data_IF_298705327253
#
_entry.id   IF_298705327253
#
_cell.length_a   1.000
_cell.length_b   1.000
_cell.length_c   1.000
_cell.angle_alpha   90.00
_cell.angle_beta   90.00
_cell.angle_gamma   90.00
#
_symmetry.space_group_name_H-M   'P 1'
#
loop_
_entity.id
_entity.type
_entity.pdbx_description
1 polymer ?
#
# COMPACT_ATOMS: atom_id res chain seq x y z
N UNK A 1 -9.19 27.88 -25.48
CA UNK A 1 -7.97 27.83 -26.38
C UNK A 1 -6.99 28.23 -24.85
N UNK A 2 -6.80 27.90 -23.94
CA UNK A 2 -5.94 28.07 -23.25
C UNK A 2 -4.45 27.93 -22.77
N UNK A 3 -3.44 28.04 -23.44
CA UNK A 3 -2.08 27.83 -23.59
C UNK A 3 -1.62 27.97 -22.29
N UNK A 4 -0.91 26.76 -21.65
CA UNK A 4 -0.75 26.72 -20.66
C UNK A 4 0.86 26.56 -20.68
N UNK A 5 1.69 27.78 -20.36
CA UNK A 5 3.55 27.72 -20.48
C UNK A 5 3.89 26.77 -19.45
N UNK A 6 5.04 26.15 -19.62
CA UNK A 6 5.37 25.58 -19.14
C UNK A 6 6.66 26.36 -17.87
N UNK A 7 7.05 26.58 -16.91
CA UNK A 7 7.97 26.96 -16.34
C UNK A 7 7.82 27.75 -14.88
N UNK A 8 7.43 26.58 -13.71
CA UNK A 8 7.47 27.40 -12.41
C UNK A 8 8.82 26.15 -12.00
N UNK A 9 9.96 26.50 -11.99
CA UNK A 9 11.28 26.11 -11.29
C UNK A 9 11.35 26.20 -9.72
N UNK A 10 11.29 24.88 -9.01
CA UNK A 10 11.48 25.16 -7.54
C UNK A 10 12.71 25.71 -7.15
N UNK A 11 12.94 27.55 -7.70
CA UNK A 11 13.97 27.73 -6.60
C UNK A 11 13.95 28.59 -5.18
N UNK A 12 13.74 27.43 -4.07
CA UNK A 12 14.19 27.93 -3.13
C UNK A 12 14.79 26.57 -1.90
N UNK A 13 15.56 26.20 -2.75
CA UNK A 13 16.14 25.33 -1.37
C UNK A 13 17.64 25.58 -1.33
N UNK A 14 18.00 25.82 -0.13
CA UNK A 14 19.47 26.63 -0.09
C UNK A 14 20.34 25.27 -0.58
N UNK A 15 21.18 25.94 -1.64
CA UNK A 15 22.52 25.25 -2.32
C UNK A 15 23.35 24.95 -1.08
N UNK A 16 23.69 23.70 -0.58
CA UNK A 16 24.80 22.89 -0.14
C UNK A 16 26.23 23.61 -0.61
N UNK A 17 26.72 24.40 0.16
CA UNK A 17 28.28 24.85 -0.54
C UNK A 17 29.20 23.80 -0.50
N UNK A 18 29.48 24.02 -1.78
CA UNK A 18 30.89 23.15 -2.24
C UNK A 18 31.49 22.94 -1.19
N UNK A 19 31.63 21.82 -0.41
CA UNK A 19 33.33 21.88 0.32
C UNK A 19 33.84 20.54 -0.83
N UNK A 20 35.41 21.26 -1.63
CA UNK A 20 36.32 21.21 -2.40
C UNK A 20 36.67 19.36 -2.00
N UNK A 21 35.70 18.61 -1.78
CA UNK A 21 36.43 17.21 -1.44
C UNK A 21 36.92 16.79 -3.02
N UNK A 22 38.40 17.49 -3.20
CA UNK A 22 39.46 16.82 -3.98
C UNK A 22 40.03 15.59 -3.31
N UNK A 23 39.14 14.59 -3.54
CA UNK A 23 39.63 12.93 -3.17
C UNK A 23 40.39 12.35 -4.19
N UNK A 24 41.39 12.47 -3.68
CA UNK A 24 42.50 11.48 -3.99
C UNK A 24 42.31 10.27 -4.60
N UNK A 25 42.29 10.34 -5.81
CA UNK A 25 41.69 8.59 -6.27
C UNK A 25 42.99 7.36 -5.76
N UNK A 26 42.39 6.69 -4.77
CA UNK A 26 43.19 5.72 -4.08
C UNK A 26 42.24 4.72 -5.06
N UNK A 27 43.15 4.29 -5.81
CA UNK A 27 42.50 2.47 -6.16
C UNK A 27 41.28 2.13 -5.44
N UNK A 28 40.17 1.86 -5.23
CA UNK A 28 39.21 1.33 -4.62
C UNK A 28 39.09 -0.08 -5.57
N UNK A 29 39.73 -1.25 -4.72
CA UNK A 29 39.19 -2.18 -5.03
C UNK A 29 37.98 -2.51 -4.80
N UNK A 30 37.22 -3.07 -5.63
CA UNK A 30 35.80 -3.18 -5.63
C UNK A 30 35.11 -3.66 -4.04
N UNK A 31 34.04 -3.31 -3.45
CA UNK A 31 34.15 -3.50 -2.30
C UNK A 31 33.70 -5.12 -2.43
N UNK A 32 34.26 -6.55 -2.03
CA UNK A 32 34.10 -7.53 -1.67
C UNK A 32 32.65 -7.54 -1.49
N UNK A 33 31.44 -8.21 -2.44
CA UNK A 33 30.61 -8.82 -3.08
C UNK A 33 29.51 -9.69 -1.57
N UNK A 34 29.10 -9.97 -1.08
CA UNK A 34 28.07 -10.61 -0.35
C UNK A 34 28.51 -11.93 -0.53
N UNK A 35 28.34 -12.95 0.31
CA UNK A 35 28.79 -14.15 0.68
C UNK A 35 27.65 -14.69 1.47
N UNK A 36 26.87 -16.06 0.73
CA UNK A 36 25.87 -16.63 1.71
C UNK A 36 26.45 -17.95 1.64
N UNK A 37 26.32 -18.57 3.46
CA UNK A 37 26.13 -20.00 3.06
C UNK A 37 25.02 -20.76 3.17
N UNK A 38 25.03 -21.75 2.40
CA UNK A 38 23.68 -22.61 2.30
C UNK A 38 22.99 -23.08 3.91
N UNK A 39 21.85 -22.52 3.93
CA UNK A 39 21.29 -22.90 5.09
C UNK A 39 19.86 -24.17 4.62
N UNK A 40 19.21 -23.63 3.94
CA UNK A 40 17.58 -24.40 3.69
C UNK A 40 18.00 -25.19 2.44
N UNK A 41 18.23 -25.18 1.57
CA UNK A 41 18.52 -25.76 0.18
C UNK A 41 19.32 -26.60 -0.02
N UNK A 42 19.07 -27.91 -0.92
CA UNK A 42 20.19 -28.90 -0.77
C UNK A 42 21.08 -28.44 -1.69
N UNK A 43 22.55 -28.57 -2.07
CA UNK A 43 23.35 -28.33 -2.91
C UNK A 43 23.50 -29.08 -3.87
N UNK A 44 22.73 -30.44 -3.68
CA UNK A 44 22.79 -31.67 -4.64
C UNK A 44 21.95 -31.29 -5.66
N UNK A 45 20.74 -30.87 -5.41
CA UNK A 45 19.52 -30.59 -6.71
C UNK A 45 18.87 -29.16 -6.73
N UNK A 46 18.16 -28.98 -7.52
CA UNK A 46 17.49 -27.55 -7.43
C UNK A 46 16.80 -27.36 -6.95
N UNK A 47 15.97 -26.11 -6.28
CA UNK A 47 15.48 -25.85 -5.56
C UNK A 47 13.87 -26.13 -5.61
N UNK A 48 13.09 -26.41 -7.01
CA UNK A 48 12.30 -27.09 -7.02
C UNK A 48 11.93 -28.37 -6.87
N UNK A 49 12.80 -29.27 -7.00
CA UNK A 49 13.22 -30.83 -6.96
C UNK A 49 13.31 -31.20 -5.66
N UNK A 50 13.46 -30.35 -4.94
CA UNK A 50 13.25 -31.03 -3.24
C UNK A 50 12.19 -31.17 -2.69
N UNK A 51 11.29 -30.81 -3.43
CA UNK A 51 9.43 -30.92 -2.66
C UNK A 51 8.82 -31.78 -3.38
N UNK A 52 7.78 -32.21 -3.61
CA UNK A 52 6.48 -32.92 -4.26
C UNK A 52 5.44 -32.24 -4.36
N UNK A 53 5.50 -32.25 -5.94
CA UNK A 53 4.64 -31.64 -6.63
C UNK A 53 3.39 -32.03 -7.03
N UNK A 54 2.16 -31.53 -7.39
CA UNK A 54 0.74 -32.35 -7.66
C UNK A 54 -0.27 -31.05 -8.51
N UNK A 55 -1.13 -31.68 -9.38
CA UNK A 55 -1.80 -30.98 -9.89
C UNK A 55 -3.39 -30.38 -9.03
N UNK A 56 -3.54 -29.68 -9.40
CA UNK A 56 -4.57 -28.88 -8.33
C UNK A 56 -5.44 -28.53 -9.61
N UNK A 57 -7.01 -28.27 -9.17
CA UNK A 57 -7.87 -27.29 -9.74
C UNK A 57 -7.90 -25.69 -8.90
N UNK A 58 -7.91 -24.57 -8.96
CA UNK A 58 -8.48 -23.90 -8.17
C UNK A 58 -9.51 -23.08 -9.18
N UNK A 59 -10.78 -22.93 -7.74
CA UNK A 59 -11.93 -22.55 -7.88
C UNK A 59 -12.35 -21.50 -7.02
N UNK A 60 -13.12 -20.57 -7.71
CA UNK A 60 -13.85 -19.48 -7.09
C UNK A 60 -14.99 -19.20 -7.31
N UNK A 61 -16.21 -19.17 -5.85
CA UNK A 61 -17.36 -19.49 -6.65
C UNK A 61 -18.33 -18.12 -5.31
N UNK A 62 -19.19 -17.43 -5.99
CA UNK A 62 -19.98 -16.07 -4.85
C UNK A 62 -20.88 -17.10 -4.40
N UNK A 63 -21.44 -16.35 -3.36
CA UNK A 63 -22.46 -16.64 -2.67
C UNK A 63 -23.74 -17.78 -3.07
N UNK A 64 -24.08 -17.16 -4.26
CA UNK A 64 -24.75 -17.96 -5.21
C UNK A 64 -24.26 -19.28 -5.15
N UNK A 65 -22.98 -19.54 -5.58
CA UNK A 65 -22.57 -21.20 -5.92
C UNK A 65 -22.31 -20.85 -7.47
N UNK A 66 -22.53 -19.71 -8.51
CA UNK A 66 -21.54 -19.08 -9.46
C UNK A 66 -20.42 -19.49 -10.18
N UNK A 67 -19.68 -19.97 -10.33
CA UNK A 67 -18.54 -20.05 -10.43
C UNK A 67 -17.53 -18.45 -11.25
N UNK A 68 -16.81 -17.76 -10.24
CA UNK A 68 -16.28 -16.52 -11.42
C UNK A 68 -15.25 -16.85 -11.27
N UNK A 69 -14.13 -17.75 -10.83
CA UNK A 69 -12.57 -17.68 -11.65
C UNK A 69 -12.37 -19.27 -11.14
N UNK A 70 -12.24 -19.94 -12.59
CA UNK A 70 -11.95 -20.98 -12.14
C UNK A 70 -10.21 -21.59 -13.62
N UNK A 71 -9.59 -22.30 -12.87
CA UNK A 71 -8.14 -22.94 -13.83
C UNK A 71 -7.53 -24.37 -13.13
N UNK A 72 -7.73 -25.17 -14.29
CA UNK A 72 -7.22 -26.45 -14.00
C UNK A 72 -6.06 -26.81 -14.26
N UNK A 73 -5.93 -28.13 -14.01
CA UNK A 73 -4.21 -28.47 -14.29
C UNK A 73 -3.13 -27.72 -13.82
N UNK A 74 -3.44 -27.29 -12.60
CA UNK A 74 -2.40 -26.37 -12.11
C UNK A 74 -1.18 -27.26 -10.83
N UNK A 75 0.09 -27.17 -11.48
CA UNK A 75 0.81 -27.51 -10.66
C UNK A 75 1.51 -26.48 -9.86
N UNK A 76 1.19 -27.17 -8.08
CA UNK A 76 1.53 -27.20 -6.38
C UNK A 76 2.10 -27.73 -5.83
N UNK A 77 3.12 -27.57 -5.26
CA UNK A 77 3.69 -27.91 -4.29
C UNK A 77 2.16 -28.66 -3.38
N UNK A 78 2.75 -30.03 -3.21
CA UNK A 78 1.61 -30.70 -2.75
C UNK A 78 1.25 -30.56 -1.28
N UNK A 79 2.19 -30.12 -0.41
CA UNK A 79 2.05 -29.72 0.78
C UNK A 79 1.36 -28.53 1.16
N UNK A 80 0.95 -27.27 -0.35
CA UNK A 80 0.25 -26.25 0.18
C UNK A 80 -1.28 -26.15 0.08
N UNK A 81 -1.54 -25.94 1.06
CA UNK A 81 -2.60 -25.84 1.81
C UNK A 81 -3.98 -25.54 -0.06
N UNK A 82 -5.00 -25.86 0.57
CA UNK A 82 -6.05 -25.56 -1.19
C UNK A 82 -6.18 -24.06 -0.77
N UNK A 83 -6.44 -23.06 0.34
CA UNK A 83 -6.34 -22.09 0.55
C UNK A 83 -5.42 -21.45 -0.19
N UNK A 84 -4.02 -21.57 0.16
CA UNK A 84 -2.64 -21.04 -0.56
C UNK A 84 -2.50 -21.26 -1.76
N UNK A 85 -3.39 -22.29 -2.30
CA UNK A 85 -3.44 -22.97 -3.63
C UNK A 85 -4.02 -21.57 -4.25
N UNK A 86 -5.57 -21.41 -3.88
CA UNK A 86 -6.13 -20.79 -4.27
C UNK A 86 -6.17 -19.12 -4.80
N UNK A 87 -5.39 -18.91 -3.22
CA UNK A 87 -4.80 -17.44 -3.06
C UNK A 87 -4.13 -17.29 -4.68
N UNK A 88 -2.86 -17.80 -4.13
CA UNK A 88 -1.44 -17.62 -5.40
C UNK A 88 -2.21 -17.51 -6.93
N UNK A 89 -2.90 -18.64 -7.39
CA UNK A 89 -3.35 -19.22 -8.75
C UNK A 89 -3.97 -17.98 -8.82
N UNK A 90 -5.62 -17.39 -7.95
CA UNK A 90 -6.30 -16.79 -8.64
C UNK A 90 -6.09 -15.19 -8.57
N UNK A 91 -4.72 -14.74 -7.85
CA UNK A 91 -4.50 -13.37 -7.47
C UNK A 91 -3.01 -13.30 -8.31
N UNK A 92 -1.88 -13.96 -7.72
CA UNK A 92 -0.57 -14.05 -8.30
C UNK A 92 -0.24 -13.98 -9.49
N UNK A 93 -0.65 -15.18 -10.49
CA UNK A 93 -0.45 -15.94 -11.71
C UNK A 93 -0.71 -14.98 -12.26
N UNK A 94 0.22 -14.39 -13.39
CA UNK A 94 -0.32 -13.66 -14.74
C UNK A 94 -0.46 -14.26 -15.58
N UNK A 95 -1.37 -13.58 -16.67
CA UNK A 95 -1.30 -13.53 -17.92
C UNK A 95 -2.91 -14.26 -17.53
N UNK A 96 -3.59 -14.21 -18.59
CA UNK A 96 -5.14 -14.19 -19.40
C UNK A 96 -5.33 -16.06 -19.76
N UNK A 97 -6.19 -16.91 -19.21
CA UNK A 97 -6.34 -18.07 -19.80
C UNK A 97 -7.16 -18.04 -20.77
N UNK A 98 -8.03 -16.72 -21.13
CA UNK A 98 -8.13 -16.83 -23.00
C UNK A 98 -7.08 -17.06 -24.04
N UNK A 99 -5.70 -16.77 -23.67
CA UNK A 99 -4.65 -16.50 -24.52
C UNK A 99 -3.62 -17.72 -24.02
N UNK A 100 -4.39 -18.83 -23.47
CA UNK A 100 -3.64 -19.81 -23.44
C UNK A 100 -2.60 -19.93 -22.40
N UNK A 101 -1.49 -20.94 -22.40
CA UNK A 101 -0.72 -21.14 -21.41
C UNK A 101 0.96 -20.83 -21.33
N UNK A 102 1.06 -20.02 -22.54
CA UNK A 102 2.58 -19.83 -22.54
C UNK A 102 2.47 -17.90 -22.02
N UNK A 103 2.80 -17.79 -20.67
CA UNK A 103 2.98 -16.56 -20.70
C UNK A 103 4.11 -15.40 -21.50
N UNK A 104 4.71 -15.89 -21.73
CA UNK A 104 5.99 -15.11 -23.22
C UNK A 104 4.65 -14.35 -24.06
N UNK A 105 3.40 -15.00 -24.17
CA UNK A 105 2.42 -14.67 -25.81
C UNK A 105 1.33 -14.19 -24.72
N UNK A 106 1.34 -13.94 -23.79
CA UNK A 106 -0.23 -13.14 -22.63
C UNK A 106 -0.60 -13.96 -21.79
N UNK A 107 -0.18 -15.15 -22.12
CA UNK A 107 -0.98 -16.91 -21.90
C UNK A 107 -0.93 -16.95 -20.29
N UNK A 108 -1.36 -17.33 -19.36
CA UNK A 108 -1.54 -17.99 -18.24
C UNK A 108 -0.90 -18.54 -17.06
N UNK A 109 0.16 -17.98 -16.74
CA UNK A 109 0.59 -18.97 -15.61
C UNK A 109 0.40 -20.42 -15.24
N UNK A 110 0.75 -21.49 -15.30
CA UNK A 110 -0.06 -22.84 -14.61
C UNK A 110 0.79 -23.77 -13.75
N UNK A 111 1.72 -22.43 -12.93
CA UNK A 111 2.48 -24.02 -12.45
C UNK A 111 3.29 -22.93 -11.14
N UNK A 112 3.40 -23.16 -9.91
CA UNK A 112 3.53 -22.41 -8.49
C UNK A 112 5.37 -21.92 -9.25
N UNK A 113 6.07 -23.20 -10.06
CA UNK A 113 7.20 -23.10 -10.04
C UNK A 113 7.73 -21.45 -11.21
N UNK A 114 6.44 -21.02 -12.27
CA UNK A 114 6.54 -20.36 -12.54
C UNK A 114 6.23 -18.88 -12.07
N UNK A 115 5.82 -18.50 -11.14
CA UNK A 115 5.49 -17.71 -10.57
C UNK A 115 6.70 -17.38 -9.15
N UNK A 116 7.06 -18.23 -9.08
CA UNK A 116 8.31 -18.00 -7.95
C UNK A 116 9.66 -17.73 -8.15
N UNK A 117 9.68 -18.54 -9.53
CA UNK A 117 10.91 -18.56 -10.54
C UNK A 117 10.78 -17.20 -11.52
N UNK A 118 10.20 -16.65 -11.78
CA UNK A 118 9.77 -15.33 -11.94
C UNK A 118 10.53 -14.13 -11.09
N UNK A 119 10.16 -14.11 -9.55
CA UNK A 119 9.97 -13.11 -8.71
C UNK A 119 11.74 -13.84 -8.59
N UNK A 120 11.73 -14.91 -8.12
CA UNK A 120 13.40 -14.91 -7.20
C UNK A 120 14.89 -15.24 -8.35
N UNK A 121 14.40 -15.27 -9.98
CA UNK A 121 15.60 -15.27 -10.74
C UNK A 121 15.83 -13.48 -11.09
N UNK A 122 14.35 -12.69 -11.39
CA UNK A 122 14.57 -11.56 -11.41
C UNK A 122 15.36 -10.82 -10.65
N UNK A 123 14.96 -10.94 -9.16
CA UNK A 123 15.72 -10.24 -7.94
C UNK A 123 17.06 -10.83 -7.91
N UNK A 124 17.63 -12.41 -8.42
CA UNK A 124 19.07 -12.83 -8.69
C UNK A 124 19.53 -11.97 -9.59
N UNK A 125 19.17 -11.81 -10.91
CA UNK A 125 19.60 -10.95 -11.84
C UNK A 125 19.84 -9.46 -11.61
N UNK A 126 18.95 -9.23 -11.05
CA UNK A 126 19.43 -7.82 -9.94
C UNK A 126 20.26 -7.87 -9.67
N UNK A 127 20.31 -8.34 -8.15
CA UNK A 127 22.05 -8.55 -7.22
C UNK A 127 23.36 -9.19 -8.20
N UNK A 128 23.09 -9.63 -9.54
CA UNK A 128 24.32 -9.79 -10.04
C UNK A 128 24.73 -8.35 -11.04
N UNK A 129 23.39 -7.81 -11.60
CA UNK A 129 24.24 -6.25 -12.37
C UNK A 129 24.53 -5.69 -11.61
N UNK A 130 24.03 -5.32 -10.48
CA UNK A 130 24.24 -4.79 -9.38
C UNK A 130 25.75 -5.05 -8.91
N UNK A 131 26.02 -6.09 -8.66
CA UNK A 131 27.08 -6.44 -8.26
C UNK A 131 27.28 -6.61 -6.29
N UNK A 132 26.13 -7.06 -6.38
CA UNK A 132 25.79 -7.45 -4.85
C UNK A 132 26.51 -8.84 -4.16
N UNK A 133 26.64 -9.82 -5.18
CA UNK A 133 27.42 -11.00 -4.91
C UNK A 133 28.93 -10.85 -4.87
N UNK A 134 29.53 -11.47 -4.35
CA UNK A 134 31.28 -11.90 -4.33
C UNK A 134 31.38 -12.82 -5.66
N UNK A 135 30.75 -13.59 -5.82
CA UNK A 135 31.16 -14.68 -7.27
C UNK A 135 29.68 -15.57 -7.94
N UNK A 136 29.50 -16.00 -9.24
CA UNK A 136 28.37 -16.49 -9.52
C UNK A 136 28.40 -17.50 -8.50
N UNK A 137 28.94 -18.57 -7.68
CA UNK A 137 27.98 -19.92 -6.92
C UNK A 137 27.61 -19.25 -5.18
N UNK A 138 27.74 -17.55 -4.88
CA UNK A 138 26.96 -16.92 -4.27
C UNK A 138 25.48 -16.77 -4.92
N UNK A 139 25.54 -15.75 -6.09
CA UNK A 139 24.78 -15.41 -7.00
C UNK A 139 23.78 -16.82 -6.75
N UNK A 140 24.20 -18.24 -7.60
CA UNK A 140 23.30 -19.52 -7.28
C UNK A 140 22.84 -20.04 -6.01
N UNK A 141 23.78 -19.86 -4.94
CA UNK A 141 23.04 -19.95 -3.45
C UNK A 141 22.35 -19.01 -3.19
N UNK A 142 22.28 -18.03 -3.53
CA UNK A 142 21.10 -16.74 -3.26
C UNK A 142 19.94 -17.11 -3.60
N UNK A 143 19.81 -18.05 -4.94
CA UNK A 143 19.01 -18.17 -6.05
C UNK A 143 17.92 -19.42 -5.10
N UNK A 144 18.51 -20.05 -4.92
CA UNK A 144 18.06 -21.71 -4.57
C UNK A 144 17.86 -21.34 -2.93
N UNK A 145 18.12 -20.88 -2.35
CA UNK A 145 17.60 -20.34 -0.72
C UNK A 145 16.65 -19.41 -0.95
N UNK A 146 16.33 -18.97 -1.65
CA UNK A 146 15.20 -17.52 -1.55
C UNK A 146 14.12 -18.27 -2.37
N UNK A 147 14.22 -19.29 -3.63
CA UNK A 147 13.74 -20.30 -3.87
C UNK A 147 12.97 -21.07 -2.93
N UNK A 148 13.71 -21.78 -2.26
CA UNK A 148 13.59 -22.63 -1.42
C UNK A 148 12.26 -22.21 -0.62
N UNK A 149 12.83 -21.33 0.45
CA UNK A 149 11.94 -20.44 1.33
C UNK A 149 10.67 -19.98 0.77
N UNK A 150 10.30 -19.47 -0.65
CA UNK A 150 9.38 -19.11 -0.98
C UNK A 150 8.60 -20.46 -1.35
N UNK A 151 8.92 -21.30 -1.39
CA UNK A 151 8.27 -22.41 -2.20
C UNK A 151 7.31 -23.75 -0.79
N UNK A 152 8.33 -23.02 0.01
CA UNK A 152 8.28 -24.15 1.31
C UNK A 152 7.43 -23.00 2.51
N UNK A 153 6.73 -21.54 1.91
CA UNK A 153 5.96 -20.65 2.90
C UNK A 153 6.84 -20.62 4.06
N UNK A 154 7.76 -20.49 4.29
CA UNK A 154 8.78 -19.81 4.77
C UNK A 154 9.00 -18.57 4.67
N UNK A 155 8.85 -17.98 3.71
CA UNK A 155 8.68 -16.53 3.54
C UNK A 155 7.63 -16.24 2.97
N UNK A 156 7.10 -15.19 1.95
CA UNK A 156 6.63 -14.36 1.21
C UNK A 156 6.77 -13.12 1.05
N UNK A 157 7.03 -12.77 -0.23
CA UNK A 157 7.04 -11.40 -0.92
C UNK A 157 5.82 -10.67 -0.43
N UNK A 158 4.96 -9.29 -0.54
CA UNK A 158 4.18 -8.58 -0.33
C UNK A 158 3.82 -8.55 -1.74
N UNK A 159 2.01 -8.23 -1.64
CA UNK A 159 1.60 -8.47 -2.85
C UNK A 159 2.31 -7.99 -4.33
N UNK A 160 2.90 -6.57 -4.48
CA UNK A 160 3.50 -5.66 -5.50
C UNK A 160 4.47 -6.43 -6.39
N UNK A 161 5.42 -7.08 -5.63
CA UNK A 161 6.36 -8.06 -5.55
C UNK A 161 6.13 -8.84 -6.63
N UNK A 162 4.95 -9.72 -5.91
CA UNK A 162 4.13 -10.98 -7.10
C UNK A 162 3.40 -10.97 -8.33
N UNK A 163 2.77 -9.58 -7.85
CA UNK A 163 2.28 -8.75 -9.48
C UNK A 163 3.07 -8.64 -10.34
N UNK A 164 4.26 -7.44 -9.84
CA UNK A 164 5.05 -7.08 -11.25
C UNK A 164 6.48 -7.44 -11.28
N UNK A 165 6.82 -7.89 -10.59
CA UNK A 165 8.48 -8.54 -10.25
C UNK A 165 8.43 -9.56 -11.07
N UNK A 166 9.42 -9.26 -12.55
CA UNK A 166 9.81 -11.04 -13.37
C UNK A 166 9.06 -10.52 -14.63
N UNK A 167 7.83 -9.63 -14.71
CA UNK A 167 6.84 -9.30 -16.01
C UNK A 167 7.82 -8.99 -17.48
N UNK A 168 8.51 -7.91 -16.64
CA UNK A 168 9.06 -7.44 -18.25
C UNK A 168 10.42 -8.17 -18.46
N UNK A 169 11.16 -8.78 -17.37
CA UNK A 169 12.13 -9.18 -17.14
C UNK A 169 12.52 -10.91 -17.84
N UNK A 170 11.29 -11.51 -17.57
CA UNK A 170 11.27 -13.09 -17.81
C UNK A 170 10.23 -13.36 -18.71
N UNK A 171 9.00 -12.55 -19.28
CA UNK A 171 8.19 -12.57 -20.14
C UNK A 171 7.72 -11.41 -21.10
N UNK A 172 9.31 -10.51 -20.87
CA UNK A 172 8.69 -9.10 -22.16
C UNK A 172 7.62 -8.26 -21.87
N UNK A 173 6.93 -8.36 -20.97
CA UNK A 173 5.58 -7.80 -20.86
C UNK A 173 6.06 -6.09 -20.41
N UNK A 174 5.09 -5.38 -21.12
CA UNK A 174 4.60 -3.86 -20.74
C UNK A 174 6.01 -3.19 -22.11
N UNK A 175 6.86 -3.56 -22.32
CA UNK A 175 7.45 -3.32 -23.67
C UNK A 175 7.07 -2.21 -24.62
N UNK A 176 5.49 -2.61 -24.86
CA UNK A 176 4.80 -1.46 -25.83
C UNK A 176 4.11 -1.02 -25.56
N UNK A 177 3.79 -1.00 -23.99
CA UNK A 177 2.46 -0.67 -23.13
C UNK A 177 2.97 1.31 -22.86
N UNK A 178 3.68 1.76 -23.34
CA UNK A 178 4.10 3.26 -22.73
C UNK A 178 4.74 3.33 -21.65
N UNK A 179 5.03 4.23 -21.29
CA UNK A 179 6.12 4.61 -20.00
C UNK A 179 5.65 3.99 -18.72
N UNK A 180 6.62 3.27 -17.93
CA UNK A 180 6.59 3.01 -16.67
C UNK A 180 6.56 4.30 -15.64
N UNK A 181 6.97 3.19 -14.62
CA UNK A 181 7.25 4.17 -13.21
C UNK A 181 8.73 4.85 -13.06
N UNK A 182 8.40 5.88 -12.37
CA UNK A 182 10.16 6.69 -12.30
C UNK A 182 11.19 5.41 -11.44
N UNK A 183 12.07 5.90 -11.72
CA UNK A 183 13.28 5.04 -11.31
C UNK A 183 14.47 6.55 -10.97
N UNK A 184 15.45 5.97 -10.19
CA UNK A 184 16.97 6.52 -9.79
C UNK A 184 18.05 5.94 -11.16
N UNK A 185 18.32 7.14 -11.90
CA UNK A 185 19.50 6.27 -12.70
C UNK A 185 20.36 6.98 -12.38
N UNK A 186 21.39 5.73 -12.10
CA UNK A 186 22.56 6.00 -11.20
C UNK A 186 23.28 6.86 -12.28
N UNK A 187 23.82 6.05 -13.37
CA UNK A 187 24.47 6.98 -14.26
C UNK A 187 24.38 8.11 -14.32
N UNK A 188 22.71 8.96 -14.72
CA UNK A 188 22.68 10.55 -15.22
C UNK A 188 22.57 10.93 -13.38
N UNK A 189 22.02 10.58 -12.15
CA UNK A 189 22.25 11.06 -11.07
C UNK A 189 20.53 11.62 -10.57
N UNK A 190 19.36 11.14 -11.57
CA UNK A 190 18.64 11.45 -11.51
C UNK A 190 17.39 11.00 -11.63
N UNK A 191 16.06 11.12 -11.16
CA UNK A 191 14.98 10.50 -11.19
C UNK A 191 14.32 10.22 -12.95
N UNK A 192 14.36 9.94 -13.40
CA UNK A 192 13.44 9.60 -15.03
C UNK A 192 12.58 8.52 -14.91
N UNK A 193 11.98 8.64 -16.09
CA UNK A 193 10.69 7.76 -15.81
C UNK A 193 10.99 7.07 -17.07
N UNK A 194 10.75 5.52 -16.86
CA UNK A 194 11.08 4.11 -17.63
C UNK A 194 10.19 4.25 -18.67
N UNK A 195 11.33 3.62 -19.57
CA UNK A 195 10.51 3.69 -21.34
C UNK A 195 9.40 2.81 -21.45
N UNK A 196 9.51 1.36 -20.58
CA UNK A 196 8.33 0.80 -20.60
C UNK A 196 7.61 0.04 -18.86
N UNK A 197 6.83 -0.48 -19.34
CA UNK A 197 5.74 -0.62 -17.82
C UNK A 197 6.58 -2.10 -17.57
N UNK A 198 6.95 -2.33 -15.98
CA UNK A 198 7.06 -3.15 -15.55
C UNK A 198 8.95 -3.48 -15.79
N UNK A 199 8.99 -2.56 -16.02
CA UNK A 199 10.93 -2.52 -16.48
C UNK A 199 11.54 -1.99 -15.02
N UNK A 200 10.82 -1.56 -14.46
CA UNK A 200 11.13 -1.07 -12.41
C UNK A 200 10.21 -0.96 -12.18
N UNK A 201 9.78 -2.52 -11.58
CA UNK A 201 8.49 -2.49 -11.15
C UNK A 201 8.46 -1.67 -9.62
N UNK A 202 7.02 -1.71 -9.28
CA UNK A 202 6.70 -1.05 -7.64
C UNK A 202 6.63 -2.44 -7.04
N UNK A 203 7.20 -2.52 -6.02
CA UNK A 203 7.64 -3.10 -5.20
C UNK A 203 7.37 -3.28 -4.07
N UNK A 204 6.90 -2.06 -3.13
CA UNK A 204 6.32 -1.70 -2.27
C UNK A 204 4.77 -1.58 -2.14
N UNK A 205 4.66 -2.47 -0.90
CA UNK A 205 3.07 -2.68 -0.57
C UNK A 205 2.43 -1.70 -0.44
N UNK A 206 3.24 -0.46 0.79
CA UNK A 206 2.32 0.51 1.20
C UNK A 206 2.99 1.92 1.07
N UNK A 207 2.42 2.63 1.19
CA UNK A 207 3.34 3.99 1.59
C UNK A 207 2.31 4.82 2.13
N UNK A 208 2.91 6.17 3.13
CA UNK A 208 2.41 6.54 3.74
C UNK A 208 2.82 8.62 3.67
N UNK A 209 1.83 8.90 3.21
CA UNK A 209 1.57 10.22 2.54
C UNK A 209 1.45 11.37 3.58
N UNK A 210 1.65 12.70 2.77
CA UNK A 210 1.20 13.73 3.55
C UNK A 210 -0.02 14.53 2.88
N UNK A 211 -0.60 15.55 3.65
CA UNK A 211 -1.31 16.54 2.89
C UNK A 211 -1.27 17.53 3.08
N UNK A 212 -0.94 18.67 2.99
CA UNK A 212 -0.99 20.23 3.38
C UNK A 212 -2.71 20.70 2.99
N UNK A 213 -2.78 21.76 3.68
CA UNK A 213 -4.09 22.04 3.81
C UNK A 213 -4.26 23.43 2.52
N UNK A 214 -4.16 22.88 1.62
CA UNK A 214 -4.34 23.81 -0.19
C UNK A 214 -4.93 22.68 -0.43
N UNK A 215 -5.51 23.42 -2.05
CA UNK A 215 -6.54 22.44 -2.71
C UNK A 215 -5.56 21.54 -3.56
N UNK A 216 -4.66 22.56 -4.11
CA UNK A 216 -2.90 21.91 -4.98
C UNK A 216 -3.07 20.29 -4.13
N UNK A 217 -2.70 20.91 -3.29
CA UNK A 217 -1.95 19.16 -2.44
C UNK A 217 -3.02 18.06 -1.94
N UNK A 218 -4.67 18.95 -2.11
CA UNK A 218 -5.57 18.14 -1.57
C UNK A 218 -5.86 17.07 -2.75
N UNK A 219 -5.67 17.46 -4.55
CA UNK A 219 -6.07 17.18 -5.41
C UNK A 219 -4.70 16.04 -5.82
N UNK A 220 -3.69 16.18 -5.28
CA UNK A 220 -2.02 15.87 -5.56
C UNK A 220 -2.29 14.44 -4.84
N UNK A 221 -2.73 14.68 -3.32
CA UNK A 221 -2.89 13.52 -3.02
C UNK A 221 -3.67 12.25 -3.56
N UNK A 222 -4.42 12.80 -4.33
CA UNK A 222 -5.64 11.99 -4.61
C UNK A 222 -5.33 11.19 -5.84
N UNK A 223 -4.25 12.26 -6.46
CA UNK A 223 -3.65 11.38 -8.15
C UNK A 223 -2.41 10.32 -7.98
N UNK A 224 -1.76 10.91 -6.51
CA UNK A 224 -0.74 10.39 -5.93
C UNK A 224 -1.13 8.76 -5.42
N UNK A 225 -2.53 8.58 -4.80
CA UNK A 225 -2.87 7.62 -4.43
C UNK A 225 -3.94 6.54 -5.22
N UNK A 226 -4.15 7.28 -6.54
CA UNK A 226 -4.66 6.26 -7.78
C UNK A 226 -3.51 6.23 -8.48
N UNK A 227 -2.09 6.52 -8.86
CA UNK A 227 -1.24 5.90 -9.19
C UNK A 227 -0.99 4.94 -8.42
N UNK A 228 -0.24 4.78 -6.75
CA UNK A 228 -0.26 3.90 -6.35
C UNK A 228 -1.10 2.65 -6.10
N UNK A 229 -2.58 2.67 -6.06
CA UNK A 229 -3.31 1.52 -5.99
C UNK A 229 -3.00 0.99 -7.34
N UNK A 230 -2.97 1.62 -8.66
CA UNK A 230 -2.81 1.42 -10.16
C UNK A 230 -1.79 0.10 -10.15
N UNK A 231 -0.77 0.07 -9.37
CA UNK A 231 -0.07 -0.74 -9.51
C UNK A 231 -0.34 -1.65 -8.12
N UNK A 232 -0.72 -1.86 -6.77
CA UNK A 232 -1.06 -2.42 -6.58
C UNK A 232 -0.80 -2.49 -4.89
N UNK A 233 -0.16 -1.10 -4.95
CA UNK A 233 0.21 -0.75 -3.34
C UNK A 233 -1.20 -0.15 -2.78
N UNK A 234 -1.07 0.10 -1.31
CA UNK A 234 -1.85 0.66 -0.44
C UNK A 234 -1.11 1.81 -0.58
N UNK A 235 -1.99 2.82 0.49
CA UNK A 235 -1.83 4.16 1.54
C UNK A 235 -2.18 4.34 2.93
N UNK A 236 -1.41 5.36 3.38
CA UNK A 236 -2.17 5.79 4.62
C UNK A 236 -1.40 7.57 4.40
N UNK A 237 -2.45 7.78 4.91
CA UNK A 237 -2.43 9.55 5.53
C UNK A 237 -3.00 10.32 6.69
N UNK A 238 -2.68 11.06 7.40
CA UNK A 238 -2.53 12.14 8.28
C UNK A 238 -4.07 12.96 8.03
N UNK A 239 -5.72 13.21 8.17
CA UNK A 239 -5.70 14.24 7.47
C UNK A 239 -5.88 15.53 8.67
N UNK A 240 -5.62 15.54 9.74
CA UNK A 240 -5.48 16.73 10.96
C UNK A 240 -4.73 17.90 10.51
N UNK A 241 -3.75 18.09 9.31
CA UNK A 241 -3.31 18.86 8.46
C UNK A 241 -4.30 19.92 8.02
N UNK A 242 -5.89 19.60 7.42
CA UNK A 242 -6.73 19.90 6.89
C UNK A 242 -7.55 20.88 8.05
N UNK A 243 -8.17 22.07 7.44
CA UNK A 243 -8.85 23.23 8.74
C UNK A 243 -10.25 22.20 8.49
N UNK A 244 -10.65 22.15 9.91
CA UNK A 244 -12.07 21.90 10.55
C UNK A 244 -13.29 22.75 9.75
N UNK A 245 -14.31 21.90 9.52
CA UNK A 245 -15.89 22.75 8.98
C UNK A 245 -16.24 23.92 10.00
N UNK A 246 -15.42 23.88 10.83
CA UNK A 246 -15.76 25.48 12.44
C UNK A 246 -15.09 26.33 11.97
N UNK A 247 -14.08 25.89 11.05
CA UNK A 247 -12.91 27.55 10.72
C UNK A 247 -13.48 28.80 9.80
N UNK A 248 -12.94 29.52 9.09
CA UNK A 248 -13.11 30.02 8.39
C UNK A 248 -12.23 30.31 7.07
N UNK A 249 -12.48 31.11 6.15
CA UNK A 249 -12.17 30.73 4.81
C UNK A 249 -11.41 31.78 4.98
N UNK A 250 -10.22 32.61 4.16
CA UNK A 250 -10.28 33.60 4.13
C UNK A 250 -11.09 34.73 3.28
N UNK A 251 -11.71 33.90 2.40
CA UNK A 251 -12.83 34.36 1.47
C UNK A 251 -14.09 35.14 2.18
N UNK A 252 -14.06 34.62 3.57
CA UNK A 252 -15.57 34.81 4.22
C UNK A 252 -16.28 33.65 4.17
N UNK A 253 -16.10 32.26 3.91
CA UNK A 253 -16.68 31.01 3.29
C UNK A 253 -16.71 29.72 4.51
N UNK A 254 -17.35 28.77 4.49
CA UNK A 254 -16.83 27.65 5.52
C UNK A 254 -16.51 26.79 5.19
N UNK A 255 -15.11 25.83 5.58
CA UNK A 255 -14.18 24.96 4.79
C UNK A 255 -15.28 23.75 4.48
N UNK A 256 -14.78 22.75 3.60
CA UNK A 256 -15.48 21.65 3.06
C UNK A 256 -14.83 20.32 4.54
N UNK A 257 -13.99 20.70 5.47
CA UNK A 257 -13.32 19.99 6.36
C UNK A 257 -12.79 18.70 5.92
N UNK A 258 -11.54 17.80 6.59
CA UNK A 258 -11.21 16.77 6.35
C UNK A 258 -12.07 15.80 5.68
N UNK A 259 -13.42 15.49 6.42
CA UNK A 259 -14.66 14.65 5.92
C UNK A 259 -15.14 14.15 4.41
N UNK A 260 -15.16 15.78 4.10
CA UNK A 260 -15.87 16.06 2.43
C UNK A 260 -14.71 15.20 1.51
N UNK A 261 -13.25 15.65 1.68
CA UNK A 261 -12.23 15.56 1.21
C UNK A 261 -12.33 13.36 1.06
N UNK A 262 -12.60 13.45 2.22
CA UNK A 262 -12.52 11.81 2.72
C UNK A 262 -13.75 11.05 1.65
N UNK A 263 -14.20 11.69 1.20
CA UNK A 263 -15.29 11.08 -0.07
C UNK A 263 -14.38 11.18 -1.28
N UNK A 264 -13.84 12.33 -1.59
CA UNK A 264 -13.20 12.09 -2.76
C UNK A 264 -12.09 11.01 -2.96
N UNK A 265 -11.31 10.73 -1.71
CA UNK A 265 -10.33 9.41 -1.48
C UNK A 265 -10.89 8.18 -1.58
N UNK A 266 -11.95 7.69 -0.90
CA UNK A 266 -12.76 6.70 -0.69
C UNK A 266 -13.34 6.39 -2.38
N UNK A 267 -13.84 7.16 -3.36
CA UNK A 267 -14.03 7.12 -4.43
C UNK A 267 -12.65 6.82 -5.00
N UNK A 268 -11.78 7.35 -5.20
CA UNK A 268 -10.81 6.88 -5.70
C UNK A 268 -9.84 5.40 -5.55
N UNK A 269 -10.15 5.00 -4.49
CA UNK A 269 -10.02 3.48 -3.96
C UNK A 269 -11.26 2.70 -4.26
N UNK A 270 -12.40 3.36 -4.68
CA UNK A 270 -13.41 2.23 -5.31
C UNK A 270 -13.24 2.09 -6.40
N UNK A 271 -13.01 3.01 -7.55
CA UNK A 271 -12.76 2.89 -8.67
C UNK A 271 -11.37 2.82 -9.62
N UNK A 272 -10.08 2.62 -8.60
CA UNK A 272 -9.47 2.08 -9.28
C UNK A 272 -9.03 0.79 -8.25
N UNK A 273 -8.85 0.15 -9.37
CA UNK A 273 -8.90 -1.53 -8.84
C UNK A 273 -7.09 -1.75 -9.00
N UNK A 274 -6.50 -2.31 -7.67
CA UNK A 274 -5.13 -2.60 -7.34
C UNK A 274 -4.94 -3.75 -8.74
N UNK A 275 -3.75 -2.95 -9.23
CA UNK A 275 -2.89 -4.11 -10.52
C UNK A 275 -4.10 -4.60 -11.32
N UNK A 276 -5.15 -3.73 -11.65
CA UNK A 276 -6.31 -4.24 -12.89
C UNK A 276 -6.66 -5.30 -12.51
N UNK A 277 -6.95 -6.07 -11.41
CA UNK A 277 -7.35 -6.76 -10.98
C UNK A 277 -8.37 -7.06 -9.57
N UNK A 278 -9.26 -8.09 -9.13
CA UNK A 278 -9.86 -7.95 -7.98
C UNK A 278 -9.98 -7.37 -6.62
N UNK A 279 -8.52 -7.14 -6.81
CA UNK A 279 -8.45 -6.49 -4.95
C UNK A 279 -8.70 -4.82 -5.64
N UNK A 280 -9.74 -4.81 -4.15
CA UNK A 280 -9.70 -3.26 -3.67
C UNK A 280 -8.21 -2.68 -2.96
N UNK A 281 -8.68 -1.58 -3.39
CA UNK A 281 -7.67 -1.00 -2.91
C UNK A 281 -7.20 -0.37 -1.05
N UNK A 282 -5.95 -0.49 -0.45
CA UNK A 282 -6.27 -0.37 1.07
C UNK A 282 -5.80 1.16 1.11
N UNK A 283 -6.68 2.06 2.16
CA UNK A 283 -6.40 3.02 2.38
C UNK A 283 -6.83 3.62 4.20
N UNK A 284 -5.54 3.86 4.51
CA UNK A 284 -5.94 4.60 5.81
C UNK A 284 -5.75 5.91 6.06
N UNK A 285 -6.77 6.52 6.36
CA UNK A 285 -7.18 7.46 6.65
C UNK A 285 -6.77 7.81 8.65
N UNK A 286 -5.95 8.40 8.85
CA UNK A 286 -5.69 9.10 10.61
C UNK A 286 -6.52 10.54 10.64
N UNK A 287 -6.97 10.39 12.19
CA UNK A 287 -7.39 12.02 12.35
C UNK A 287 -7.21 12.06 14.03
N UNK A 288 -6.70 13.05 14.65
CA UNK A 288 -6.12 13.21 16.08
C UNK A 288 -6.82 14.10 16.71
N UNK A 289 -6.94 13.48 18.14
CA UNK A 289 -7.99 13.66 19.06
C UNK A 289 -8.65 15.20 19.17
N UNK A 290 -7.58 16.05 18.94
CA UNK A 290 -7.82 17.66 19.46
C UNK A 290 -8.51 18.05 17.74
N UNK A 291 -8.77 17.03 16.63
CA UNK A 291 -9.03 17.61 15.68
C UNK A 291 -10.66 17.89 15.59
N UNK A 292 -11.17 19.68 15.30
CA UNK A 292 -12.43 19.81 15.81
C UNK A 292 -13.56 18.98 14.96
N UNK A 293 -13.66 18.39 14.07
CA UNK A 293 -14.06 17.17 13.42
C UNK A 293 -14.35 15.98 13.59
N UNK A 294 -13.62 16.04 15.32
CA UNK A 294 -12.69 14.38 15.13
C UNK A 294 -14.23 13.17 15.09
N UNK A 295 -15.74 13.95 16.25
CA UNK A 295 -16.80 13.42 16.73
C UNK A 295 -17.42 12.99 15.60
N UNK A 296 -17.15 13.94 14.07
CA UNK A 296 -17.99 13.17 13.23
C UNK A 296 -17.23 12.53 12.02
N UNK A 297 -15.77 12.28 12.28
CA UNK A 297 -14.59 11.18 11.86
C UNK A 297 -14.79 10.17 12.63
N UNK A 298 -15.40 9.73 14.00
CA UNK A 298 -15.25 8.70 14.89
C UNK A 298 -17.00 8.07 14.43
N UNK A 299 -17.93 9.24 14.24
CA UNK A 299 -19.28 8.49 13.21
C UNK A 299 -19.49 8.21 12.10
N UNK A 300 -17.96 9.02 10.98
CA UNK A 300 -18.59 8.35 9.98
C UNK A 300 -18.63 7.08 9.29
N UNK A 301 -18.26 5.98 9.44
CA UNK A 301 -18.64 4.63 9.08
C UNK A 301 -19.75 3.95 9.72
N UNK A 302 -19.75 4.33 10.76
CA UNK A 302 -21.26 3.88 11.67
C UNK A 302 -22.33 4.33 10.87
N UNK A 303 -22.18 5.85 10.85
CA UNK A 303 -23.72 6.37 9.99
C UNK A 303 -23.61 5.75 8.82
N UNK A 304 -23.03 5.64 8.14
CA UNK A 304 -23.01 4.54 6.57
C UNK A 304 -23.58 3.74 6.43
N UNK A 305 -22.86 2.69 7.69
CA UNK A 305 -23.55 1.20 8.16
C UNK A 305 -24.74 1.30 8.44
N UNK A 306 -25.57 2.38 8.94
CA UNK A 306 -27.15 2.14 10.00
C UNK A 306 -27.88 2.66 7.93
N UNK A 307 -27.04 3.15 7.07
CA UNK A 307 -27.70 3.26 5.27
C UNK A 307 -27.67 2.00 5.08
N UNK A 308 -26.36 1.54 4.60
CA UNK A 308 -26.78 0.34 4.57
C UNK A 308 -27.47 -0.73 5.08
N UNK A 309 -28.22 -0.97 6.36
CA UNK A 309 -28.42 -1.20 7.09
C UNK A 309 -30.18 -1.09 6.70
N UNK A 310 -30.75 -0.07 6.46
CA UNK A 310 -31.97 0.61 5.74
C UNK A 310 -31.80 0.37 4.71
N UNK A 311 -30.97 0.64 3.62
CA UNK A 311 -31.27 -0.63 2.09
C UNK A 311 -31.43 -2.02 2.21
N UNK A 312 -30.91 -2.39 2.79
CA UNK A 312 -31.05 -3.86 2.98
C UNK A 312 -32.71 -4.49 3.89
N UNK A 313 -33.07 -3.49 4.63
CA UNK A 313 -34.17 -3.83 4.93
C UNK A 313 -35.35 -3.35 3.76
N UNK A 314 -34.88 -2.91 2.90
CA UNK A 314 -36.01 -2.15 1.72
C UNK A 314 -35.64 -3.21 0.44
N UNK A 315 -34.33 -4.25 1.07
CA UNK A 315 -34.49 -5.35 -0.49
C UNK A 315 -33.63 -5.13 -1.31
N UNK A 316 -32.51 -4.74 -1.06
CA UNK A 316 -30.96 -4.11 -1.63
C UNK A 316 -30.13 -5.14 -1.31
N UNK A 317 -29.21 -5.60 -1.95
CA UNK A 317 -28.66 -7.00 -1.66
C UNK A 317 -27.73 -5.99 -0.91
N UNK A 318 -27.89 -7.20 0.28
CA UNK A 318 -26.59 -7.12 1.46
C UNK A 318 -25.53 -8.14 1.24
N UNK A 319 -25.28 -7.95 0.07
CA UNK A 319 -23.72 -8.80 0.45
C UNK A 319 -22.47 -7.74 0.11
N UNK A 320 -21.26 -8.37 0.34
CA UNK A 320 -20.19 -7.59 0.45
C UNK A 320 -20.00 -6.76 -0.77
N UNK A 321 -20.52 -6.88 -2.28
CA UNK A 321 -20.20 -6.50 -3.44
C UNK A 321 -21.37 -5.73 -3.81
N UNK A 322 -23.07 -6.15 -3.36
CA UNK A 322 -23.95 -5.87 -3.03
C UNK A 322 -24.20 -3.96 -3.02
N UNK A 323 -25.78 -3.77 -3.65
CA UNK A 323 -26.02 -2.57 -3.92
C UNK A 323 -26.11 -1.76 -2.61
N UNK A 324 -26.04 -2.24 -1.59
CA UNK A 324 -26.66 -1.73 0.11
C UNK A 324 -24.81 -1.23 0.00
N UNK A 325 -23.88 -1.68 0.48
CA UNK A 325 -22.78 -1.14 0.40
C UNK A 325 -22.15 -0.33 -0.96
N UNK A 326 -22.30 -0.99 -1.86
CA UNK A 326 -21.69 0.03 -3.06
C UNK A 326 -22.47 1.28 -2.97
N UNK A 327 -23.66 1.48 -2.34
CA UNK A 327 -24.01 2.95 -2.49
C UNK A 327 -23.85 4.07 -1.27
N UNK A 328 -22.95 3.17 -0.48
CA UNK A 328 -22.68 3.99 1.41
C UNK A 328 -21.01 4.69 0.75
N UNK A 329 -20.52 5.46 1.61
CA UNK A 329 -19.38 6.15 2.04
C UNK A 329 -18.45 5.50 2.32
N UNK A 330 -17.04 5.35 2.20
CA UNK A 330 -15.99 5.35 3.21
C UNK A 330 -15.83 3.63 3.14
N UNK A 331 -16.21 2.59 2.44
CA UNK A 331 -16.17 1.41 2.29
C UNK A 331 -14.83 1.23 1.73
N UNK A 332 -14.23 1.88 1.41
CA UNK A 332 -12.75 1.21 0.61
C UNK A 332 -11.28 2.07 1.68
N UNK A 333 -11.70 2.02 2.71
CA UNK A 333 -10.36 2.97 3.60
C UNK A 333 -10.85 2.30 5.11
N UNK A 334 -9.88 2.08 5.86
CA UNK A 334 -9.96 2.26 6.81
C UNK A 334 -9.72 3.82 7.42
N UNK A 335 -10.53 3.63 9.00
CA UNK A 335 -10.19 5.05 9.36
C UNK A 335 -9.48 4.71 11.10
N UNK A 336 -8.70 5.67 11.73
CA UNK A 336 -7.99 5.39 12.99
C UNK A 336 -7.99 6.49 13.90
N UNK A 337 -8.90 6.83 14.86
CA UNK A 337 -8.35 7.82 15.83
C UNK A 337 -6.85 8.06 16.24
N UNK A 338 -6.21 8.82 16.52
CA UNK A 338 -4.54 9.26 16.83
C UNK A 338 -4.65 9.82 18.36
N UNK A 339 -4.85 9.09 19.18
CA UNK A 339 -4.74 9.56 20.68
C UNK A 339 -3.56 9.72 21.99
N UNK A 340 -3.80 11.03 21.93
CA UNK A 340 -2.58 11.23 22.78
C UNK A 340 -2.45 10.80 24.55
N UNK A 341 -1.53 10.81 24.96
CA UNK A 341 -1.63 10.42 26.20
C UNK A 341 -2.65 11.50 26.99
N UNK A 342 -2.26 12.89 26.99
CA UNK A 342 -3.14 13.51 27.60
C UNK A 342 -4.80 13.43 27.27
N UNK A 343 -5.33 13.09 26.54
CA UNK A 343 -6.54 12.55 25.82
C UNK A 343 -6.94 11.49 26.75
N UNK A 344 -6.21 10.36 26.60
CA UNK A 344 -6.55 9.33 27.52
C UNK A 344 -6.25 9.23 28.96
N UNK A 345 -5.75 10.24 29.81
CA UNK A 345 -5.54 10.42 30.47
C UNK A 345 -7.01 11.02 31.23
N UNK A 346 -7.46 12.51 30.33
CA UNK A 346 -8.78 12.77 30.21
C UNK A 346 -9.71 11.98 30.27
N UNK A 347 -9.53 11.24 29.27
CA UNK A 347 -11.06 10.21 29.34
C UNK A 347 -11.18 9.01 30.57
N UNK A 348 -9.82 8.58 30.88
CA UNK A 348 -10.15 7.85 32.56
C UNK A 348 -10.31 8.61 33.99
N UNK A 349 -9.69 10.15 34.00
CA UNK A 349 -10.43 10.26 34.97
C UNK A 349 -11.91 11.33 34.95
N UNK A 350 -12.26 11.10 33.26
CA UNK A 350 -13.72 11.62 33.31
C UNK A 350 -13.28 13.27 32.95
N UNK A 351 -12.53 13.67 32.69
CA UNK A 351 -12.40 14.94 32.27
C UNK A 351 -12.85 15.44 31.10
N UNK A 352 -12.50 17.03 31.07
CA UNK A 352 -13.02 17.79 30.00
C UNK A 352 -11.86 17.74 28.64
N UNK A 353 -12.10 17.40 27.30
CA UNK A 353 -10.81 17.49 26.13
C UNK A 353 -11.51 18.78 25.05
N UNK A 354 -10.41 19.21 25.17
CA UNK A 354 -10.54 21.11 24.61
C UNK A 354 -9.69 20.19 22.74
N UNK A 355 -11.28 20.60 21.53
CA UNK A 355 -10.50 20.71 20.26
C UNK A 355 -9.81 21.85 19.63
N UNK A 356 -8.75 21.39 19.28
CA UNK A 356 -7.69 23.03 18.68
C UNK A 356 -8.54 22.99 17.09
N UNK A 357 -8.36 24.23 16.75
CA UNK A 357 -8.35 24.91 15.66
C UNK A 357 -7.21 24.62 14.90
N UNK A 358 -7.01 23.85 13.42
CA UNK A 358 -5.76 23.51 12.88
C UNK A 358 -5.10 25.19 12.37
N UNK A 359 -5.58 26.25 11.83
CA UNK A 359 -4.78 27.41 11.68
C UNK A 359 -3.73 27.95 12.70
N UNK A 360 -4.35 28.26 14.09
CA UNK A 360 -3.75 28.77 15.82
C UNK A 360 -4.01 28.06 16.16
N UNK A 361 -3.81 26.78 16.63
CA UNK A 361 -3.80 25.89 17.68
C UNK A 361 -4.89 26.45 18.87
N UNK A 362 -6.02 27.73 18.53
CA UNK A 362 -6.47 27.95 19.99
C UNK A 362 -8.23 26.72 20.11
N UNK A 363 -8.29 27.12 21.35
CA UNK A 363 -9.50 26.18 21.72
C UNK A 363 -10.46 26.55 20.81
N UNK A 364 -11.47 25.13 20.71
CA UNK A 364 -12.64 25.33 19.71
C UNK A 364 -13.45 24.98 20.26
N UNK A 365 -14.18 23.53 20.39
CA UNK A 365 -15.20 22.89 20.89
C UNK A 365 -14.64 22.09 22.47
N UNK A 366 -15.51 21.96 23.32
CA UNK A 366 -15.60 21.27 24.57
C UNK A 366 -16.08 20.28 24.14
N UNK A 367 -15.72 18.67 24.51
CA UNK A 367 -15.98 17.89 24.99
C UNK A 367 -15.27 16.85 25.94
N UNK A 368 -16.92 15.98 26.04
CA UNK A 368 -16.18 14.94 27.32
C UNK A 368 -15.52 14.03 26.58
N UNK A 369 -14.55 13.55 27.37
CA UNK A 369 -13.41 12.53 26.87
C UNK A 369 -13.38 11.54 26.76
N UNK A 370 -14.33 10.77 28.25
CA UNK A 370 -15.17 9.83 28.28
C UNK A 370 -15.47 9.07 27.30
N UNK A 371 -17.22 10.16 27.12
CA UNK A 371 -17.60 10.15 26.01
C UNK A 371 -17.17 10.16 24.69
N UNK A 372 -15.91 10.00 24.44
CA UNK A 372 -15.52 10.18 22.74
C UNK A 372 -14.96 9.08 22.81
N UNK A 373 -13.82 8.81 23.86
CA UNK A 373 -13.59 7.75 23.62
C UNK A 373 -14.67 6.10 23.55
N UNK A 374 -15.71 6.24 24.37
CA UNK A 374 -16.92 5.22 24.34
C UNK A 374 -17.81 4.95 23.08
N UNK A 375 -17.42 6.64 22.03
CA UNK A 375 -17.99 6.94 20.99
C UNK A 375 -17.07 6.10 20.25
N UNK A 376 -15.57 6.08 19.94
CA UNK A 376 -14.84 5.07 19.34
C UNK A 376 -15.08 3.63 19.50
N UNK A 377 -15.11 3.25 20.77
CA UNK A 377 -15.72 1.95 20.86
C UNK A 377 -16.52 1.28 20.71
N UNK A 378 -18.00 1.83 20.54
CA UNK A 378 -18.97 1.69 19.67
C UNK A 378 -18.71 1.65 18.54
N UNK A 379 -18.08 2.53 17.43
CA UNK A 379 -18.53 2.78 16.12
C UNK A 379 -17.22 1.01 15.42
N UNK A 380 -16.28 0.97 16.64
CA UNK A 380 -15.44 -0.12 16.51
C UNK A 380 -16.28 -1.40 16.41
N UNK A 381 -17.04 -1.56 17.57
CA UNK A 381 -17.93 -2.69 18.25
C UNK A 381 -18.85 -2.68 16.38
N UNK A 382 -19.11 -1.47 16.29
CA UNK A 382 -20.66 -2.20 15.51
C UNK A 382 -20.08 -2.32 13.86
N UNK A 383 -18.95 -1.80 13.47
CA UNK A 383 -18.47 -1.47 11.85
C UNK A 383 -16.62 -2.02 11.87
N UNK A 384 -16.11 -2.33 12.97
CA UNK A 384 -14.33 -2.43 12.87
C UNK A 384 -13.88 -0.81 12.49
N UNK A 385 -14.62 0.33 12.21
CA UNK A 385 -13.59 1.60 12.64
C UNK A 385 -14.41 2.55 13.21
N UNK A 386 -13.85 3.45 13.90
CA UNK A 386 -12.22 3.69 13.67
C UNK A 386 -11.47 2.80 14.47
N UNK A 387 -10.67 2.46 14.20
CA UNK A 387 -9.29 2.07 15.11
C UNK A 387 -8.70 3.09 15.84
N UNK A 388 -7.75 2.57 16.57
CA UNK A 388 -7.27 3.71 17.41
C UNK A 388 -5.70 3.18 17.44
N UNK A 389 -5.13 4.42 17.45
CA UNK A 389 -3.41 4.51 17.80
C UNK A 389 -3.05 5.32 18.60
N UNK A 390 -2.15 4.88 19.68
CA UNK A 390 -1.44 5.61 20.76
C UNK A 390 -0.16 6.35 20.02
N UNK A 391 -0.73 8.52 19.77
CA UNK A 391 -0.08 9.23 19.28
C UNK A 391 1.72 9.44 19.92
N UNK A 392 1.37 9.55 21.16
CA UNK A 392 2.14 9.92 21.96
C UNK A 392 3.57 8.56 22.24
N UNK A 393 2.66 7.04 22.20
CA UNK A 393 3.71 5.72 22.54
C UNK A 393 4.51 5.95 21.13
N UNK A 394 3.52 5.57 20.24
CA UNK A 394 4.61 5.79 18.80
C UNK A 394 5.68 6.91 18.03
N UNK A 395 5.54 8.16 19.35
CA UNK A 395 6.27 9.12 18.95
C UNK A 395 7.76 8.65 20.07
N UNK A 396 7.46 8.28 20.85
CA UNK A 396 8.46 7.76 21.87
C UNK A 396 9.25 6.63 21.28
N UNK A 397 8.76 6.13 20.45
CA UNK A 397 9.53 4.75 19.80
C UNK A 397 10.15 5.23 18.68
N UNK A 398 10.15 5.71 18.28
CA UNK A 398 9.81 7.02 16.82
C UNK A 398 11.43 6.97 16.88
N UNK A 399 12.62 6.23 15.76
CA UNK A 399 14.38 6.62 16.60
C UNK A 399 15.08 7.68 15.13
N UNK A 400 13.83 8.65 14.71
CA UNK A 400 14.19 9.93 13.77
C UNK A 400 13.73 10.97 14.49
N UNK A 401 13.73 10.90 15.91
CA UNK A 401 12.81 11.78 16.40
C UNK A 401 13.23 13.79 15.59
N UNK A 402 14.53 13.64 15.43
CA UNK A 402 15.27 15.21 14.99
C UNK A 402 14.51 15.55 13.58
N UNK A 403 14.41 14.65 12.60
CA UNK A 403 14.01 14.97 11.35
C UNK A 403 12.21 15.74 11.28
N UNK A 404 11.19 14.64 11.94
CA UNK A 404 10.10 14.93 12.01
C UNK A 404 9.53 13.55 12.81
N UNK A 405 8.11 13.98 12.63
CA UNK A 405 6.96 13.55 13.48
C UNK A 405 6.48 12.23 12.44
N UNK A 406 6.07 11.19 12.77
CA UNK A 406 5.18 10.15 12.34
C UNK A 406 3.79 10.10 12.57
N UNK A 407 3.21 10.60 11.69
CA UNK A 407 1.74 11.42 11.71
C UNK A 407 0.33 10.16 11.68
N UNK A 408 1.37 9.63 10.66
CA UNK A 408 -0.23 8.19 10.21
C UNK A 408 0.72 6.64 10.38
N UNK A 409 0.23 5.96 10.26
CA UNK A 409 0.26 4.28 9.41
C UNK A 409 -0.14 3.96 8.25
N UNK A 410 0.57 2.62 7.50
CA UNK A 410 0.25 2.74 6.43
C UNK A 410 -1.50 1.68 6.30
N UNK A 411 -1.76 1.43 5.39
CA UNK A 411 -3.39 0.64 5.84
C UNK A 411 -3.65 -0.37 6.88
N UNK A 412 -2.73 -1.22 7.00
CA UNK A 412 -2.79 -2.03 7.93
C UNK A 412 -2.37 -1.97 9.17
N UNK A 413 -1.87 -0.82 8.94
CA UNK A 413 -1.08 -0.15 10.64
C UNK A 413 0.08 -0.95 11.18
N UNK A 414 0.57 -2.18 10.22
CA UNK A 414 1.43 -2.67 10.06
C UNK A 414 2.71 -2.20 10.39
N UNK A 415 3.01 -0.64 9.98
CA UNK A 415 4.16 0.32 10.26
C UNK A 415 4.08 1.50 9.89
N UNK A 416 5.17 2.53 10.85
CA UNK A 416 5.19 3.57 11.10
C UNK A 416 5.77 4.52 10.03
#
# INVERSE_FOLDING_TARGET
MIQLKPGLHPSSLNKPRRADLRRKKRGSKKPAGLRFERCFSDPKCAPFDQIEWEKRTAEITDDSGKVIFKQENIEVPKAWSALATKIAVSKYFYGDIANGTDPLKGGRETSVRQLVHRVTRTITDWGIADGYFADAKTAATFYDELTWLCVNQYGAFNSPVWFNVGLHHQYGTGRDAGPGNYFYNRETGVAERAVSQYEYPQGSACFIQSVEDTMEDIMRLAMSEAMLFKYGSGTGTDLSSLRSTREKLSGGGKPSGPLSFLKVYDQVANVVKSGGKTRRAAKMNTLKDWHPDIEEFINAKQNEERKAWALIEQGYDGSYNGDAYGSVMYQNENLSVRVSDEFMNAAVEGNEWWTKRVRDGSPCDRKDARGLLRKIAEGTHICGDPGMQFDSTIHKWHTCKGTDRQNSTNPCSEYL
#
